data_IF_020457274824
#
_entry.id   IF_020457274824
#
_cell.length_a   1.000
_cell.length_b   1.000
_cell.length_c   1.000
_cell.angle_alpha   90.00
_cell.angle_beta   90.00
_cell.angle_gamma   90.00
#
_symmetry.space_group_name_H-M   'P 1'
#
loop_
_entity.id
_entity.type
_entity.pdbx_description
1 polymer ?
#
# COMPACT_ATOMS: atom_id res chain seq x y z
N UNK A 1 -4.75 -20.64 -15.57
CA UNK A 1 -5.07 -19.55 -14.85
C UNK A 1 -4.10 -18.68 -14.10
N UNK A 2 -3.94 -17.42 -14.75
CA UNK A 2 -2.88 -16.20 -14.19
C UNK A 2 -3.25 -16.14 -12.88
N UNK A 3 -1.84 -16.23 -12.23
CA UNK A 3 -2.21 -15.72 -10.88
C UNK A 3 -1.65 -13.70 -11.43
N UNK A 4 -2.55 -13.05 -10.79
CA UNK A 4 -2.46 -11.35 -11.00
C UNK A 4 -1.86 -10.65 -9.79
N UNK A 5 -0.12 -10.87 -10.05
CA UNK A 5 0.96 -10.36 -9.01
C UNK A 5 0.19 -9.23 -8.43
N UNK A 6 -0.35 -8.02 -9.20
CA UNK A 6 -0.43 -6.77 -8.90
C UNK A 6 -1.64 -7.07 -7.80
N UNK A 7 -2.49 -8.12 -8.32
CA UNK A 7 -3.96 -8.12 -6.82
C UNK A 7 -3.74 -8.59 -5.62
N UNK A 8 -2.42 -9.37 -6.09
CA UNK A 8 -1.49 -9.78 -4.82
C UNK A 8 -1.53 -8.43 -3.81
N UNK A 9 -0.38 -7.98 -4.35
CA UNK A 9 0.04 -6.50 -3.87
C UNK A 9 -0.75 -5.86 -2.92
N UNK A 10 -1.65 -5.60 -3.79
CA UNK A 10 -3.01 -4.80 -3.48
C UNK A 10 -3.91 -5.60 -1.76
N UNK A 11 -3.89 -6.83 -1.99
CA UNK A 11 -4.31 -7.48 -0.92
C UNK A 11 -3.64 -7.36 0.24
N UNK A 12 -2.13 -7.18 0.00
CA UNK A 12 -1.30 -7.40 1.35
C UNK A 12 -1.38 -5.73 1.75
N UNK A 13 -1.56 -4.69 1.19
CA UNK A 13 -1.87 -3.64 1.08
C UNK A 13 -3.02 -3.72 1.91
N UNK A 14 -3.82 -3.73 1.83
CA UNK A 14 -5.17 -3.41 2.20
C UNK A 14 -5.25 -4.58 3.96
N UNK A 15 -4.50 -5.34 3.74
CA UNK A 15 -4.87 -6.66 4.66
C UNK A 15 -3.67 -5.60 5.52
N UNK A 16 -2.84 -5.39 5.51
CA UNK A 16 -1.77 -4.65 6.65
C UNK A 16 -2.13 -3.46 7.04
N UNK A 17 -3.16 -2.58 6.55
CA UNK A 17 -2.84 -1.34 6.90
C UNK A 17 -4.33 -1.33 7.63
N UNK A 18 -4.65 -0.58 8.63
CA UNK A 18 -5.76 -0.63 9.26
C UNK A 18 -6.95 0.07 8.37
N UNK A 19 -7.99 -0.54 8.73
CA UNK A 19 -9.37 0.26 8.14
C UNK A 19 -9.49 2.00 8.32
N UNK A 20 -9.11 2.49 9.06
CA UNK A 20 -8.95 3.56 9.34
C UNK A 20 -8.04 4.33 8.35
N UNK A 21 -7.10 4.19 7.65
CA UNK A 21 -6.51 4.76 6.86
C UNK A 21 -7.31 4.97 5.59
N UNK A 22 -8.21 4.34 5.53
CA UNK A 22 -9.42 4.79 4.29
C UNK A 22 -8.56 4.58 3.24
N UNK A 23 -8.25 3.81 2.43
CA UNK A 23 -7.56 3.61 1.41
C UNK A 23 -8.62 3.65 0.02
N UNK A 24 -8.40 4.90 -0.58
CA UNK A 24 -9.19 5.65 -1.42
C UNK A 24 -8.83 5.08 -2.83
N UNK A 25 -7.56 4.58 -3.22
CA UNK A 25 -7.10 3.93 -4.92
C UNK A 25 -5.64 3.53 -4.61
N UNK A 26 -5.31 2.57 -5.05
CA UNK A 26 -3.99 2.08 -5.28
C UNK A 26 -3.64 2.17 -6.90
N UNK A 27 -2.03 2.52 -6.85
CA UNK A 27 -1.70 2.08 -8.46
C UNK A 27 -0.55 1.61 -8.33
N UNK A 28 0.18 1.30 -9.90
CA UNK A 28 1.04 0.78 -9.86
C UNK A 28 1.83 1.23 -10.77
N UNK A 29 2.97 1.91 -10.63
CA UNK A 29 3.64 2.66 -11.68
C UNK A 29 5.20 2.08 -11.54
N UNK A 30 5.71 1.23 -12.68
CA UNK A 30 6.72 0.33 -12.34
C UNK A 30 7.04 0.25 -11.00
N UNK A 31 8.89 0.53 -10.33
CA UNK A 31 9.01 -0.11 -9.36
C UNK A 31 8.15 0.50 -8.13
N UNK A 32 7.60 1.38 -8.30
CA UNK A 32 7.12 2.25 -7.17
C UNK A 32 5.12 2.16 -6.89
N UNK A 33 4.24 1.75 -5.75
CA UNK A 33 3.16 1.82 -5.47
C UNK A 33 3.12 3.11 -4.95
N UNK A 34 1.82 3.42 -5.47
CA UNK A 34 1.05 4.44 -4.83
C UNK A 34 -0.41 4.64 -4.21
N UNK A 35 -0.02 5.13 -3.04
CA UNK A 35 -1.59 4.89 -2.14
C UNK A 35 -2.02 5.95 -1.78
N UNK A 36 -3.61 6.17 -2.22
CA UNK A 36 -3.82 7.35 -2.03
C UNK A 36 -5.19 6.68 -0.78
N UNK A 37 -4.88 8.05 0.23
CA UNK A 37 -5.80 7.70 1.53
C UNK A 37 -6.37 9.17 1.95
N UNK A 38 -7.37 8.73 2.24
CA UNK A 38 -8.46 9.95 2.87
C UNK A 38 -8.14 10.49 3.91
N UNK A 39 -7.31 9.44 4.94
CA UNK A 39 -6.93 10.09 6.41
C UNK A 39 -5.36 9.80 6.63
N UNK A 40 -4.10 11.24 6.05
CA UNK A 40 -3.21 11.31 6.25
C UNK A 40 -2.68 10.96 7.36
N UNK A 41 -3.16 11.41 8.42
CA UNK A 41 -2.86 11.04 9.49
C UNK A 41 -2.84 9.88 10.36
N UNK A 42 -3.56 8.96 10.11
CA UNK A 42 -3.61 7.26 10.29
C UNK A 42 -2.53 6.43 9.38
N UNK A 43 -1.79 7.33 8.35
CA UNK A 43 -1.01 6.96 7.14
C UNK A 43 0.46 7.49 8.12
N UNK A 44 0.66 8.44 9.07
CA UNK A 44 1.28 8.58 9.36
C UNK A 44 2.01 7.83 10.48
N UNK A 45 0.99 7.78 11.51
CA UNK A 45 1.10 6.53 12.25
C UNK A 45 1.24 4.98 12.29
N UNK A 46 1.04 4.70 10.77
CA UNK A 46 1.31 3.70 10.09
C UNK A 46 2.78 3.13 9.35
N UNK A 47 3.97 4.14 9.35
CA UNK A 47 4.63 4.22 8.71
C UNK A 47 5.75 3.09 8.99
N UNK A 48 5.41 2.71 10.49
CA UNK A 48 6.34 1.32 10.21
C UNK A 48 5.57 -0.06 9.70
N UNK A 49 4.61 -0.14 8.98
CA UNK A 49 3.52 -0.72 8.64
C UNK A 49 4.06 -0.95 6.98
N UNK A 50 3.96 0.37 6.71
CA UNK A 50 4.25 0.81 5.25
C UNK A 50 5.77 0.45 4.92
N UNK A 51 6.88 1.19 5.96
CA UNK A 51 8.10 0.89 5.55
C UNK A 51 8.35 -0.76 5.12
N UNK A 52 7.39 -1.70 6.01
CA UNK A 52 7.52 -3.13 6.43
C UNK A 52 6.95 -3.88 4.82
N UNK A 53 5.95 -2.86 4.05
CA UNK A 53 5.71 -3.64 2.75
C UNK A 53 6.42 -3.03 2.07
N UNK A 54 7.01 -1.76 1.49
CA UNK A 54 8.64 -1.21 0.61
C UNK A 54 8.74 -2.44 0.84
N UNK A 55 9.36 -3.33 1.84
CA UNK A 55 10.38 -4.29 1.85
C UNK A 55 10.25 -5.51 1.52
N UNK A 56 9.05 -6.02 1.97
CA UNK A 56 8.50 -7.18 1.62
C UNK A 56 8.15 -7.26 0.52
N UNK A 57 7.88 -6.37 -0.15
CA UNK A 57 7.40 -5.91 -1.80
C UNK A 57 8.41 -5.84 -2.67
N UNK A 58 9.57 -5.34 -1.87
CA UNK A 58 10.99 -4.28 -2.71
C UNK A 58 10.09 -3.92 -3.67
N UNK A 59 9.43 -2.81 -3.66
CA UNK A 59 8.79 -1.37 -3.94
C UNK A 59 9.07 -0.63 -3.85
N UNK A 60 9.13 0.64 -4.01
CA UNK A 60 8.62 2.04 -3.36
C UNK A 60 7.24 2.72 -3.03
N UNK A 61 6.70 2.90 -1.81
CA UNK A 61 5.64 3.41 -1.71
C UNK A 61 5.48 4.59 -1.61
N UNK A 62 4.98 5.25 -2.81
CA UNK A 62 4.35 6.45 -2.29
C UNK A 62 2.90 6.60 -2.12
N UNK A 63 2.71 7.84 -0.85
CA UNK A 63 1.87 7.93 -0.28
C UNK A 63 1.02 9.57 -0.56
N UNK A 64 -0.24 9.61 -0.73
CA UNK A 64 -0.79 10.72 -1.53
C UNK A 64 -2.21 11.12 -0.71
#
# INVERSE_FOLDING_TARGET
MTSNVLEEIRQAIVEQLPEEVQLAKIEFEGPEVVIYTKNHEMIADSGDIIRTLAKDLRKRIIIY
#
